data_IF_139628672665
#
_entry.id   IF_139628672665
#
_cell.length_a   1.000
_cell.length_b   1.000
_cell.length_c   1.000
_cell.angle_alpha   90.00
_cell.angle_beta   90.00
_cell.angle_gamma   90.00
#
_symmetry.space_group_name_H-M   'P 1'
#
loop_
_entity.id
_entity.type
_entity.pdbx_description
1 polymer ?
#
# COMPACT_ATOMS: atom_id res chain seq x y z
N UNK A 1 11.66 7.02 5.53
CA UNK A 1 11.10 7.72 4.88
C UNK A 1 9.95 7.41 4.40
N UNK A 2 9.05 9.09 4.26
CA UNK A 2 7.50 9.04 4.03
C UNK A 2 6.67 9.25 2.65
N UNK A 3 6.21 8.65 2.60
CA UNK A 3 5.09 8.67 1.38
C UNK A 3 3.95 9.17 1.37
N UNK A 4 2.87 9.25 0.66
CA UNK A 4 1.71 8.77 0.37
C UNK A 4 1.78 7.74 -0.36
N UNK A 5 0.88 6.59 -0.07
CA UNK A 5 0.92 5.22 -0.57
C UNK A 5 -0.69 5.09 -1.37
N UNK A 6 -0.52 4.72 -2.63
CA UNK A 6 -1.48 4.48 -3.44
C UNK A 6 -2.09 3.06 -3.27
N UNK A 7 -3.59 2.96 -2.52
CA UNK A 7 -3.52 1.30 -2.38
C UNK A 7 -4.65 1.01 -3.31
N UNK A 8 -4.64 -0.33 -4.28
CA UNK A 8 -5.28 -1.05 -4.78
C UNK A 8 -5.71 -2.07 -4.28
N UNK A 9 -7.04 -2.23 -4.14
CA UNK A 9 -7.58 -3.75 -3.88
C UNK A 9 -8.08 -4.25 -4.85
N UNK A 10 -7.10 -5.54 -4.66
CA UNK A 10 -6.95 -6.71 -5.97
C UNK A 10 -8.53 -7.40 -6.09
N UNK A 11 -9.22 -7.58 -4.57
CA UNK A 11 -10.23 -8.38 -4.83
C UNK A 11 -11.89 -7.42 -4.91
N UNK A 12 -11.67 -6.20 -5.16
CA UNK A 12 -12.86 -5.15 -5.22
C UNK A 12 -12.60 -4.30 -6.06
N UNK A 13 -11.04 -4.17 -6.45
CA UNK A 13 -10.85 -2.57 -7.59
C UNK A 13 -10.60 -1.42 -7.17
N UNK A 14 -10.97 -1.39 -6.13
CA UNK A 14 -10.84 0.25 -4.80
C UNK A 14 -9.70 0.68 -5.08
N UNK A 15 -9.62 2.05 -5.63
CA UNK A 15 -8.69 2.76 -5.34
C UNK A 15 -8.82 3.76 -4.00
N UNK A 16 -7.72 3.90 -3.31
CA UNK A 16 -7.38 4.95 -1.98
C UNK A 16 -6.44 5.34 -1.75
N UNK A 17 -5.92 5.99 -1.31
CA UNK A 17 -4.52 6.93 -0.73
C UNK A 17 -4.61 7.38 0.62
N UNK A 18 -3.32 6.96 1.19
CA UNK A 18 -3.12 7.11 2.91
C UNK A 18 -2.49 8.76 2.81
N UNK A 19 -2.46 8.77 4.54
CA UNK A 19 -1.38 10.12 4.32
C UNK A 19 -0.05 10.22 4.63
N UNK A 20 0.97 10.93 4.79
CA UNK A 20 2.45 10.77 4.82
C UNK A 20 3.05 9.86 5.79
N UNK A 21 3.09 8.49 5.25
CA UNK A 21 3.76 7.84 6.51
C UNK A 21 4.70 6.87 5.75
N UNK A 22 5.39 6.17 6.90
CA UNK A 22 6.53 4.95 6.23
C UNK A 22 5.69 3.71 5.53
N UNK A 23 6.29 3.20 4.95
CA UNK A 23 5.79 1.98 4.24
C UNK A 23 5.14 0.79 5.55
N UNK A 24 5.93 0.87 6.16
CA UNK A 24 5.75 -0.30 7.04
C UNK A 24 4.14 0.46 7.99
N UNK A 25 4.57 1.48 8.64
CA UNK A 25 2.78 1.79 9.57
C UNK A 25 2.02 1.78 8.19
N UNK A 26 2.19 2.33 7.04
CA UNK A 26 0.88 2.03 5.66
C UNK A 26 0.42 0.60 5.84
N UNK A 27 1.61 -0.28 5.67
CA UNK A 27 0.66 -1.93 5.53
C UNK A 27 -0.21 -2.45 6.82
N UNK A 28 0.73 -1.35 8.13
CA UNK A 28 0.32 -2.22 9.57
C UNK A 28 -1.40 -1.54 9.38
N UNK A 29 -1.46 -0.34 8.81
CA UNK A 29 -3.06 0.43 9.13
C UNK A 29 -3.91 -0.17 8.15
N UNK A 30 -3.63 -0.46 7.19
CA UNK A 30 -4.56 -1.27 5.83
C UNK A 30 -4.57 -2.83 6.84
N UNK A 31 -3.73 -3.80 7.30
CA UNK A 31 -4.01 -5.17 7.80
C UNK A 31 -4.80 -5.13 9.26
N UNK A 32 -5.18 -3.73 9.58
CA UNK A 32 -6.06 -3.19 10.84
C UNK A 32 -7.42 -3.45 10.18
N UNK A 33 -7.74 -3.45 9.14
CA UNK A 33 -9.05 -3.65 8.56
C UNK A 33 -9.01 -4.55 7.47
N UNK A 34 -7.97 -5.11 7.05
CA UNK A 34 -7.68 -6.22 5.79
C UNK A 34 -7.03 -6.76 6.07
N UNK A 35 -6.75 -8.04 7.23
CA UNK A 35 -5.95 -8.62 7.69
C UNK A 35 -5.59 -9.23 6.56
N UNK A 36 -6.27 -9.74 5.44
CA UNK A 36 -5.73 -11.19 4.68
C UNK A 36 -6.25 -9.88 3.60
N UNK A 37 -5.76 -8.61 3.39
CA UNK A 37 -5.82 -7.62 2.27
C UNK A 37 -4.79 -8.88 0.89
N UNK A 38 -5.58 -8.50 -0.63
CA UNK A 38 -4.78 -9.14 -1.46
C UNK A 38 -4.96 -7.32 -2.56
N UNK A 39 -3.56 -7.34 -3.24
CA UNK A 39 -3.61 -5.95 -3.67
C UNK A 39 -2.17 -5.43 -4.01
N UNK A 40 -1.95 -4.11 -3.99
CA UNK A 40 -1.01 -3.23 -4.10
C UNK A 40 -0.92 -2.24 -3.47
N UNK A 41 0.60 -1.81 -2.56
CA UNK A 41 0.71 -0.29 -2.37
C UNK A 41 1.44 0.14 -3.51
N UNK A 42 1.39 1.10 -3.60
CA UNK A 42 2.21 1.92 -4.73
C UNK A 42 2.99 3.42 -4.10
N UNK A 43 3.74 3.82 -4.45
CA UNK A 43 4.20 5.13 -4.48
C UNK A 43 5.12 5.80 -5.71
N UNK A 44 5.34 7.41 -5.83
CA UNK A 44 6.19 7.66 -6.47
C UNK A 44 7.19 8.70 -5.98
N UNK A 45 8.68 8.24 -6.09
CA UNK A 45 9.57 9.00 -5.13
C UNK A 45 9.91 10.58 -5.40
N UNK A 46 10.58 10.89 -4.82
CA UNK A 46 11.11 12.33 -4.99
C UNK A 46 12.26 12.63 -6.44
N UNK A 47 12.28 11.41 -6.88
CA UNK A 47 12.81 11.35 -7.95
C UNK A 47 11.86 11.30 -9.58
N UNK A 48 10.82 10.92 -8.98
CA UNK A 48 9.84 10.57 -9.79
C UNK A 48 10.06 8.79 -10.22
N UNK A 49 10.48 8.07 -9.42
CA UNK A 49 10.67 7.11 -9.90
C UNK A 49 9.17 6.22 -9.07
N UNK A 50 8.84 5.11 -9.43
CA UNK A 50 7.51 4.60 -9.48
C UNK A 50 8.30 3.29 -8.55
N UNK A 51 7.59 3.18 -7.08
CA UNK A 51 7.69 1.98 -6.98
C UNK A 51 6.59 1.11 -6.62
N UNK A 52 6.13 -0.04 -6.54
CA UNK A 52 5.17 -1.28 -6.41
C UNK A 52 5.40 -2.19 -5.24
N UNK A 53 4.49 -2.46 -3.98
CA UNK A 53 5.06 -3.35 -3.50
C UNK A 53 3.29 -4.53 -3.73
N UNK A 54 3.78 -5.80 -3.78
CA UNK A 54 2.34 -6.64 -4.01
C UNK A 54 2.11 -7.39 -2.75
N UNK A 55 1.32 -7.00 -2.14
CA UNK A 55 0.45 -8.09 -1.16
C UNK A 55 -0.55 -9.24 -1.21
N UNK A 56 -0.24 -10.40 -0.48
CA UNK A 56 -0.83 -11.12 -0.78
C UNK A 56 -1.23 -11.78 0.33
N UNK A 57 -2.56 -12.18 0.52
CA UNK A 57 -2.98 -12.49 1.74
C UNK A 57 -2.41 -11.59 3.13
N UNK A 58 -2.45 -11.01 3.19
CA UNK A 58 -1.77 -9.82 4.08
C UNK A 58 -0.16 -9.57 4.26
N UNK A 59 0.57 -10.45 3.41
CA UNK A 59 1.48 -10.63 3.54
C UNK A 59 2.42 -9.44 2.02
N UNK A 60 3.48 -9.12 2.56
CA UNK A 60 4.64 -8.52 1.47
C UNK A 60 4.94 -9.91 0.50
N UNK A 61 5.06 -9.83 -0.73
CA UNK A 61 5.28 -10.59 -1.36
C UNK A 61 6.50 -10.58 -2.09
#
# INVERSE_FOLDING_TARGET
MRYKFKILDGDTGENSETENMSFKKALKHLLITKPKFNGALFYTNKKGNYSMHNIAGGKRV
#
